data_IF_751612866458
#
_entry.id   IF_751612866458
#
_cell.length_a   1.000
_cell.length_b   1.000
_cell.length_c   1.000
_cell.angle_alpha   90.00
_cell.angle_beta   90.00
_cell.angle_gamma   90.00
#
_symmetry.space_group_name_H-M   'P 1'
#
loop_
_entity.id
_entity.type
_entity.pdbx_description
1 polymer ?
#
# COMPACT_ATOMS: atom_id res chain seq x y z
N UNK A 1 -14.06 -15.24 -22.14
CA UNK A 1 -13.15 -15.13 -21.30
C UNK A 1 -11.81 -15.03 -21.25
N UNK A 2 -10.71 -14.31 -21.47
CA UNK A 2 -9.71 -14.55 -22.02
C UNK A 2 -8.58 -15.57 -20.49
N UNK A 3 -7.58 -16.16 -20.47
CA UNK A 3 -6.80 -16.66 -19.99
C UNK A 3 -6.03 -15.29 -19.65
N UNK A 4 -5.90 -15.57 -17.83
CA UNK A 4 -5.20 -13.73 -17.40
C UNK A 4 -3.84 -14.26 -17.44
N UNK A 5 -2.98 -13.84 -18.11
CA UNK A 5 -1.54 -13.94 -18.33
C UNK A 5 -0.99 -13.50 -16.78
N UNK A 6 0.01 -14.07 -16.52
CA UNK A 6 0.38 -13.62 -14.98
C UNK A 6 1.66 -13.53 -15.83
N UNK A 7 1.92 -11.42 -15.82
CA UNK A 7 3.47 -10.87 -16.59
C UNK A 7 4.27 -10.88 -15.04
N UNK A 8 5.46 -11.97 -16.00
CA UNK A 8 6.60 -11.92 -15.79
C UNK A 8 7.12 -10.13 -16.00
N UNK A 9 8.23 -10.38 -14.88
CA UNK A 9 9.87 -9.29 -15.07
C UNK A 9 9.60 -8.83 -16.60
N UNK A 10 10.25 -9.63 -17.11
CA UNK A 10 10.46 -9.20 -19.00
C UNK A 10 9.17 -8.81 -19.64
N UNK A 11 7.72 -9.17 -18.99
CA UNK A 11 6.96 -8.45 -19.90
C UNK A 11 6.33 -6.88 -19.26
N UNK A 12 7.07 -6.55 -18.24
CA UNK A 12 6.19 -5.54 -17.69
C UNK A 12 7.46 -4.33 -18.68
N UNK A 13 8.40 -4.52 -19.28
CA UNK A 13 9.21 -3.61 -19.87
C UNK A 13 8.83 -3.97 -21.14
N UNK A 14 8.10 -5.25 -21.88
CA UNK A 14 7.78 -4.79 -22.82
C UNK A 14 6.03 -4.75 -23.25
N UNK A 15 5.34 -4.65 -21.97
CA UNK A 15 3.94 -4.07 -21.61
C UNK A 15 4.06 -2.28 -22.09
N UNK A 16 5.12 -1.90 -21.11
CA UNK A 16 5.40 -0.48 -20.86
C UNK A 16 5.56 0.26 -22.80
N UNK A 17 6.73 -0.62 -22.97
CA UNK A 17 7.42 -0.41 -25.06
C UNK A 17 5.92 -0.56 -25.49
N UNK A 18 5.08 -1.32 -25.59
CA UNK A 18 3.86 -1.70 -26.27
C UNK A 18 2.47 -0.42 -25.95
N UNK A 19 2.58 0.07 -24.91
CA UNK A 19 1.84 1.13 -24.37
C UNK A 19 2.30 2.28 -24.72
N UNK A 20 3.52 2.51 -25.02
CA UNK A 20 3.70 3.71 -25.97
C UNK A 20 3.39 3.53 -27.41
N UNK A 21 3.45 2.72 -28.21
CA UNK A 21 3.06 2.37 -29.48
C UNK A 21 1.61 2.52 -29.85
N UNK A 22 1.03 1.95 -28.27
CA UNK A 22 -0.56 2.11 -28.98
C UNK A 22 -1.16 3.12 -28.54
N UNK A 23 -0.51 4.21 -27.76
CA UNK A 23 -0.82 5.57 -27.26
C UNK A 23 -0.34 6.40 -28.23
N UNK A 24 0.72 6.38 -29.07
CA UNK A 24 0.93 7.28 -30.00
C UNK A 24 -0.50 7.51 -31.03
N UNK A 25 -0.65 6.43 -31.32
CA UNK A 25 -1.85 6.28 -32.46
C UNK A 25 -2.77 6.36 -31.73
N UNK A 26 -2.96 6.89 -30.38
CA UNK A 26 -4.37 6.83 -30.00
C UNK A 26 -5.19 8.16 -29.47
N UNK A 27 -6.62 8.53 -30.22
CA UNK A 27 -7.13 9.89 -29.67
C UNK A 27 -7.13 9.63 -28.29
N UNK A 28 -7.46 11.31 -27.50
CA UNK A 28 -7.62 11.37 -26.18
C UNK A 28 -8.35 10.77 -25.00
N UNK A 29 -9.42 10.68 -26.00
CA UNK A 29 -10.34 9.57 -25.35
C UNK A 29 -9.71 7.85 -25.36
N UNK A 30 -9.19 7.85 -26.37
CA UNK A 30 -8.55 6.60 -26.44
C UNK A 30 -7.46 6.21 -25.27
N UNK A 31 -6.95 7.03 -24.91
CA UNK A 31 -5.88 6.79 -23.94
C UNK A 31 -6.12 6.95 -23.05
N UNK A 32 -7.39 7.79 -22.24
CA UNK A 32 -7.65 7.67 -21.02
C UNK A 32 -8.89 6.83 -20.92
N UNK A 33 -9.87 6.12 -21.86
CA UNK A 33 -10.13 5.14 -21.33
C UNK A 33 -10.01 3.51 -20.94
N UNK A 34 -8.66 3.49 -21.97
CA UNK A 34 -7.61 2.49 -22.28
C UNK A 34 -6.55 2.59 -20.78
N UNK A 35 -5.90 3.28 -20.41
CA UNK A 35 -5.49 3.51 -19.27
C UNK A 35 -6.17 3.23 -18.04
N UNK A 36 -7.38 3.76 -17.90
CA UNK A 36 -8.02 3.84 -16.45
C UNK A 36 -8.52 2.03 -16.12
N UNK A 37 -9.01 1.81 -17.55
CA UNK A 37 -9.40 -0.30 -17.85
C UNK A 37 -8.21 -0.94 -17.49
N UNK A 38 -6.83 -0.43 -17.49
CA UNK A 38 -5.92 -1.26 -17.20
C UNK A 38 -5.02 -1.03 -15.94
N UNK A 39 -5.68 -0.30 -15.40
CA UNK A 39 -5.20 0.14 -13.90
C UNK A 39 -6.26 -0.23 -12.86
N UNK A 40 -7.30 -0.56 -13.57
CA UNK A 40 -8.96 -1.22 -12.88
C UNK A 40 -8.58 -2.67 -12.59
N UNK A 41 -7.87 -3.04 -13.96
CA UNK A 41 -7.45 -4.45 -13.48
C UNK A 41 -6.16 -5.00 -12.71
N UNK A 42 -5.03 -3.93 -12.72
CA UNK A 42 -4.19 -3.98 -12.29
C UNK A 42 -4.54 -3.71 -10.70
N UNK A 43 -5.37 -2.88 -10.03
CA UNK A 43 -5.78 -3.02 -8.98
C UNK A 43 -6.34 -4.57 -8.44
N UNK A 44 -7.37 -5.22 -9.39
CA UNK A 44 -7.98 -6.32 -9.12
C UNK A 44 -6.80 -7.93 -8.89
N UNK A 45 -5.46 -7.24 -9.79
CA UNK A 45 -4.39 -8.30 -9.81
C UNK A 45 -4.00 -8.26 -8.44
N UNK A 46 -3.57 -7.27 -7.52
CA UNK A 46 -3.17 -6.28 -6.13
C UNK A 46 -3.96 -7.31 -5.56
N UNK A 47 -5.15 -6.66 -5.25
CA UNK A 47 -6.20 -7.10 -4.40
C UNK A 47 -6.23 -8.82 -4.35
N UNK A 48 -6.08 -9.50 -6.08
CA UNK A 48 -6.54 -10.96 -5.58
C UNK A 48 -5.23 -12.02 -5.34
N UNK A 49 -3.72 -10.84 -5.48
CA UNK A 49 -2.87 -11.41 -4.70
C UNK A 49 -2.87 -10.78 -3.48
N UNK A 50 -2.86 -10.47 -2.45
CA UNK A 50 -3.33 -10.24 -1.42
C UNK A 50 -3.63 -10.47 -0.37
N UNK A 51 -5.90 -10.85 -1.17
CA UNK A 51 -6.44 -11.90 -0.42
C UNK A 51 -5.79 -13.11 -0.31
N UNK A 52 -7.12 -13.87 0.80
CA UNK A 52 -7.16 -15.10 0.71
C UNK A 52 -7.29 -15.66 -0.36
N UNK A 53 -6.77 -17.43 -0.49
CA UNK A 53 -7.04 -17.68 -2.06
C UNK A 53 -8.51 -18.21 -1.57
N UNK A 54 -9.25 -17.83 -2.08
CA UNK A 54 -10.78 -18.67 -2.64
C UNK A 54 -11.56 -18.31 -3.83
N UNK A 55 -10.88 -19.46 -4.84
CA UNK A 55 -11.56 -19.02 -6.29
C UNK A 55 -12.93 -18.48 -6.57
N UNK A 56 -14.12 -19.35 -5.81
CA UNK A 56 -15.54 -19.08 -6.04
C UNK A 56 -15.41 -17.47 -4.73
N UNK A 57 -14.86 -17.01 -3.91
CA UNK A 57 -15.54 -15.78 -3.40
C UNK A 57 -14.29 -14.63 -4.04
N UNK A 58 -13.52 -14.99 -4.79
CA UNK A 58 -12.69 -14.02 -5.39
C UNK A 58 -13.42 -13.65 -7.19
N UNK A 59 -14.12 -14.68 -7.63
CA UNK A 59 -15.17 -14.44 -8.48
C UNK A 59 -16.13 -13.35 -8.12
N UNK A 60 -16.52 -13.40 -6.92
CA UNK A 60 -17.88 -12.97 -6.24
C UNK A 60 -17.82 -11.78 -6.01
N UNK A 61 -16.56 -11.28 -5.54
CA UNK A 61 -16.01 -9.75 -5.63
C UNK A 61 -15.39 -9.14 -6.26
N UNK A 62 -15.02 -9.51 -7.66
CA UNK A 62 -15.34 -8.27 -8.84
C UNK A 62 -16.34 -8.83 -9.97
N UNK A 63 -17.11 -9.47 -10.13
CA UNK A 63 -18.37 -9.42 -10.78
C UNK A 63 -19.16 -8.19 -10.74
N UNK A 64 -20.21 -8.06 -11.65
CA UNK A 64 -20.67 -6.20 -12.17
C UNK A 64 -21.95 -5.97 -11.01
N UNK A 65 -22.11 -7.12 -10.06
CA UNK A 65 -23.27 -6.14 -8.87
C UNK A 65 -22.61 -6.87 -7.33
N UNK A 66 -21.25 -6.88 -7.79
CA UNK A 66 -20.62 -7.45 -6.70
C UNK A 66 -19.58 -5.97 -5.44
N UNK A 67 -19.32 -6.12 -4.41
CA UNK A 67 -18.55 -4.90 -3.66
C UNK A 67 -17.41 -4.40 -4.07
N UNK A 68 -16.65 -5.20 -5.35
CA UNK A 68 -15.59 -4.72 -5.69
C UNK A 68 -15.21 -5.01 -7.48
N UNK A 69 -16.50 -4.74 -8.37
CA UNK A 69 -17.16 -4.51 -9.24
C UNK A 69 -16.46 -3.15 -9.64
N UNK A 70 -16.67 -2.11 -8.99
CA UNK A 70 -15.93 -0.83 -9.91
C UNK A 70 -14.40 -0.19 -9.38
N UNK A 71 -13.80 0.46 -10.32
CA UNK A 71 -12.78 0.89 -10.18
C UNK A 71 -12.84 1.76 -8.58
N UNK A 72 -13.59 2.65 -8.29
CA UNK A 72 -13.66 3.61 -7.42
C UNK A 72 -13.44 2.57 -6.21
N UNK A 73 -14.58 1.51 -6.12
CA UNK A 73 -14.19 0.57 -4.95
C UNK A 73 -12.90 -0.22 -4.79
N UNK A 74 -12.48 -0.31 -5.99
CA UNK A 74 -11.11 -1.12 -5.85
C UNK A 74 -10.08 -0.12 -5.38
N UNK A 75 -9.68 0.66 -5.37
CA UNK A 75 -9.13 2.19 -5.30
C UNK A 75 -9.34 2.69 -3.73
N UNK A 76 -10.20 2.44 -3.48
CA UNK A 76 -10.61 2.72 -1.78
C UNK A 76 -10.02 1.16 -0.53
N UNK A 77 -10.31 0.31 -1.12
CA UNK A 77 -10.50 -0.93 -0.62
C UNK A 77 -8.78 -1.31 -0.84
N UNK A 78 -7.57 -0.93 -2.13
CA UNK A 78 -6.53 -1.29 -1.60
C UNK A 78 -5.59 -0.04 -0.77
N UNK A 79 -6.02 1.06 -1.11
CA UNK A 79 -5.80 2.43 -0.06
C UNK A 79 -6.09 1.79 1.43
N UNK A 80 -7.22 1.29 2.20
CA UNK A 80 -7.01 1.03 3.47
C UNK A 80 -6.91 -0.53 3.55
N UNK A 81 -6.19 -1.39 2.88
CA UNK A 81 -5.38 -2.90 2.51
C UNK A 81 -4.20 -2.02 3.06
N UNK A 82 -3.72 -0.34 3.08
CA UNK A 82 -2.38 -0.40 2.98
C UNK A 82 -1.47 -1.11 1.56
N UNK A 83 -1.96 -1.16 0.59
CA UNK A 83 -1.77 -1.79 -0.65
C UNK A 83 -0.96 -0.86 -1.70
N UNK A 84 -1.46 0.92 -1.53
CA UNK A 84 -1.03 2.33 -2.45
C UNK A 84 -1.41 3.30 -1.33
N UNK A 85 0.13 4.11 -1.80
CA UNK A 85 0.18 4.68 -0.85
C UNK A 85 -0.58 6.10 -0.86
N UNK A 86 -0.81 7.31 -0.10
CA UNK A 86 -1.52 8.35 -0.40
C UNK A 86 -1.39 9.12 -1.47
N UNK A 87 -0.13 9.21 -2.18
CA UNK A 87 -0.14 9.80 -3.34
C UNK A 87 -0.82 8.67 -4.66
N UNK A 88 -0.65 7.90 -4.50
CA UNK A 88 -0.80 6.85 -5.63
C UNK A 88 -2.18 6.89 -5.47
N UNK A 89 -3.20 6.98 -4.46
CA UNK A 89 -4.30 7.08 -3.82
C UNK A 89 -4.98 8.75 -4.69
N UNK A 90 -4.62 9.75 -4.50
CA UNK A 90 -4.87 11.38 -5.30
C UNK A 90 -4.64 10.50 -6.49
N UNK A 91 -3.86 9.88 -6.97
CA UNK A 91 -3.32 10.07 -8.69
C UNK A 91 -4.08 9.34 -8.91
N UNK A 92 -4.90 8.16 -8.87
CA UNK A 92 -5.59 7.09 -9.04
C UNK A 92 -6.80 8.16 -9.17
N UNK A 93 -7.76 8.63 -7.97
CA UNK A 93 -8.94 9.46 -7.85
C UNK A 93 -8.70 10.38 -9.05
N UNK A 94 -7.72 10.87 -9.78
CA UNK A 94 -7.31 12.33 -10.70
C UNK A 94 -7.93 11.17 -12.27
N UNK A 95 -6.70 10.94 -11.74
CA UNK A 95 -7.23 9.74 -13.45
C UNK A 95 -8.23 8.71 -13.45
N UNK A 96 -8.95 8.11 -12.68
CA UNK A 96 -10.25 7.74 -12.38
C UNK A 96 -11.85 8.88 -13.13
N UNK A 97 -11.28 9.95 -12.35
CA UNK A 97 -12.00 11.72 -12.82
C UNK A 97 -12.21 11.74 -14.05
N UNK A 98 -10.51 11.54 -14.58
CA UNK A 98 -10.45 12.06 -16.23
C UNK A 98 -10.84 11.11 -16.77
N UNK A 99 -11.06 9.81 -16.52
CA UNK A 99 -11.71 8.83 -17.76
C UNK A 99 -13.17 8.61 -17.39
N UNK A 100 -13.56 9.20 -16.79
CA UNK A 100 -15.34 9.70 -16.69
C UNK A 100 -15.95 10.55 -17.45
N UNK A 101 -14.66 11.42 -17.78
CA UNK A 101 -15.41 13.02 -18.01
C UNK A 101 -15.09 12.35 -19.73
N UNK A 102 -13.99 11.75 -20.26
CA UNK A 102 -13.98 11.24 -21.49
C UNK A 102 -14.95 9.86 -21.96
N UNK A 103 -15.34 9.40 -20.69
CA UNK A 103 -16.60 8.11 -20.98
C UNK A 103 -17.84 8.43 -21.44
N UNK A 104 -18.09 9.98 -20.74
CA UNK A 104 -19.54 10.45 -20.83
C UNK A 104 -19.91 11.17 -21.24
N UNK A 105 -18.69 12.40 -21.62
CA UNK A 105 -18.94 13.29 -22.44
C UNK A 105 -18.81 13.10 -24.23
N UNK A 106 -20.16 13.44 -24.74
CA UNK A 106 -19.76 12.87 -26.38
C UNK A 106 -19.34 13.13 -27.25
N UNK A 107 -18.72 14.63 -27.46
CA UNK A 107 -18.11 15.82 -28.67
C UNK A 107 -17.42 16.72 -27.47
N UNK A 108 -16.25 16.35 -28.41
CA UNK A 108 -15.09 18.02 -27.95
C UNK A 108 -14.35 17.61 -27.18
N UNK A 109 -13.97 16.15 -26.29
CA UNK A 109 -13.25 16.61 -25.56
C UNK A 109 -11.64 16.11 -25.46
N UNK A 110 -11.07 16.94 -24.73
CA UNK A 110 -9.29 16.55 -25.61
C UNK A 110 -8.59 16.84 -24.02
N UNK A 111 -7.75 16.97 -23.56
CA UNK A 111 -6.93 17.07 -22.82
C UNK A 111 -6.59 18.24 -22.57
N UNK A 112 -6.00 18.72 -24.00
CA UNK A 112 -5.79 20.19 -23.77
C UNK A 112 -6.62 21.52 -24.18
N UNK A 113 -8.03 21.00 -24.68
CA UNK A 113 -8.84 22.12 -24.99
C UNK A 113 -10.04 22.23 -23.35
N UNK A 114 -10.19 20.87 -22.51
CA UNK A 114 -11.15 20.68 -21.59
C UNK A 114 -10.03 21.56 -20.32
N UNK A 115 -10.82 23.12 -19.67
CA UNK A 115 -9.90 23.39 -18.89
C UNK A 115 -9.94 22.55 -17.04
N UNK A 116 -11.13 21.92 -16.91
CA UNK A 116 -11.69 21.41 -16.14
C UNK A 116 -10.36 19.44 -16.35
N UNK A 117 -10.28 19.02 -16.90
CA UNK A 117 -9.57 17.95 -17.26
C UNK A 117 -8.02 18.71 -17.49
N UNK A 118 -7.56 20.03 -17.56
CA UNK A 118 -6.15 20.66 -17.65
C UNK A 118 -5.83 20.99 -16.35
N UNK A 119 -7.10 21.50 -15.29
CA UNK A 119 -6.42 21.92 -13.96
C UNK A 119 -6.09 20.69 -13.41
N UNK A 120 -6.70 19.49 -13.39
CA UNK A 120 -6.01 18.18 -12.68
C UNK A 120 -5.24 17.32 -13.20
N UNK A 121 -4.75 17.41 -14.65
CA UNK A 121 -3.59 17.24 -14.90
C UNK A 121 -1.88 17.56 -14.27
N UNK A 122 -2.63 19.13 -13.63
CA UNK A 122 -1.42 19.95 -13.35
C UNK A 122 -1.38 18.85 -11.33
N UNK A 123 -2.45 18.72 -11.10
CA UNK A 123 -2.26 17.62 -9.95
C UNK A 123 -1.85 16.54 -9.63
N UNK A 124 -1.25 15.76 -11.08
CA UNK A 124 -0.43 14.52 -11.19
C UNK A 124 0.95 14.82 -10.86
N UNK A 125 1.17 13.54 -10.25
CA UNK A 125 2.70 13.33 -9.38
C UNK A 125 3.19 12.64 -9.80
N UNK A 126 4.54 12.65 -9.78
CA UNK A 126 5.77 11.62 -9.84
C UNK A 126 6.41 12.06 -8.71
N UNK A 127 7.13 11.05 -8.07
CA UNK A 127 7.99 11.05 -6.80
C UNK A 127 9.64 10.94 -8.05
N UNK A 128 9.89 11.78 -8.13
CA UNK A 128 11.58 11.88 -9.03
C UNK A 128 12.19 10.90 -9.07
N UNK A 129 12.69 10.37 -7.70
CA UNK A 129 13.39 9.13 -6.89
C UNK A 129 12.46 7.86 -7.82
N UNK A 130 11.62 7.40 -8.08
CA UNK A 130 10.71 6.50 -8.41
C UNK A 130 9.60 6.78 -10.33
N UNK A 131 11.07 7.25 -10.63
CA UNK A 131 10.27 8.14 -11.78
C UNK A 131 11.53 6.86 -12.91
N UNK A 132 10.99 5.93 -13.57
CA UNK A 132 11.58 5.23 -14.61
C UNK A 132 11.57 5.87 -16.35
N UNK A 133 12.56 6.53 -16.63
CA UNK A 133 12.33 6.86 -18.12
C UNK A 133 12.37 5.52 -19.32
N UNK A 134 11.52 5.68 -20.27
CA UNK A 134 11.14 4.92 -20.97
C UNK A 134 12.28 4.46 -21.94
N UNK A 135 13.32 5.20 -21.67
CA UNK A 135 14.79 4.76 -22.11
C UNK A 135 15.79 4.94 -21.80
N UNK A 136 16.56 4.22 -21.57
CA UNK A 136 17.94 4.70 -20.38
C UNK A 136 19.09 5.13 -21.29
N UNK A 137 19.99 6.08 -21.68
CA UNK A 137 21.06 6.19 -22.55
C UNK A 137 22.05 5.34 -21.96
N UNK A 138 22.97 5.05 -23.57
CA UNK A 138 23.52 3.86 -23.19
C UNK A 138 25.03 4.68 -22.81
N UNK A 139 26.03 3.92 -22.75
CA UNK A 139 27.26 4.32 -21.64
C UNK A 139 28.24 4.56 -23.18
N UNK A 140 28.54 6.42 -22.80
CA UNK A 140 29.69 6.69 -23.56
C UNK A 140 30.46 6.64 -23.16
N UNK A 141 31.81 6.43 -23.71
CA UNK A 141 33.23 6.04 -23.34
C UNK A 141 33.61 5.74 -21.80
N UNK A 142 32.86 4.45 -21.42
CA UNK A 142 32.56 3.69 -20.38
C UNK A 142 32.22 4.61 -19.00
N UNK A 143 31.38 6.10 -19.34
CA UNK A 143 31.09 6.51 -18.14
C UNK A 143 29.59 6.01 -18.11
N UNK A 144 28.82 6.46 -16.86
CA UNK A 144 27.57 6.43 -16.41
C UNK A 144 27.01 7.78 -16.91
N UNK A 145 26.09 7.74 -18.01
CA UNK A 145 25.23 9.12 -17.98
C UNK A 145 24.95 9.51 -16.84
N UNK A 146 24.48 10.96 -16.67
CA UNK A 146 23.53 11.39 -15.68
C UNK A 146 22.11 11.63 -16.49
N UNK A 147 20.83 11.40 -16.31
CA UNK A 147 19.71 11.47 -16.44
C UNK A 147 18.85 12.50 -15.90
N UNK A 148 18.11 13.18 -16.41
CA UNK A 148 16.84 14.15 -16.01
C UNK A 148 15.78 12.99 -15.50
N UNK A 149 15.71 13.20 -14.07
CA UNK A 149 14.35 12.24 -13.54
C UNK A 149 13.53 13.24 -12.86
N UNK A 150 13.16 14.36 -14.02
CA UNK A 150 11.98 14.87 -14.18
C UNK A 150 10.86 14.25 -15.43
N UNK A 151 10.04 13.67 -14.98
CA UNK A 151 9.01 13.19 -15.77
C UNK A 151 8.31 14.13 -17.10
N UNK A 152 8.79 15.14 -16.71
CA UNK A 152 7.57 15.94 -17.37
C UNK A 152 8.89 17.56 -18.21
N UNK A 153 9.79 17.00 -18.22
CA UNK A 153 10.74 18.48 -18.31
C UNK A 153 11.26 18.41 -20.28
N UNK A 154 10.66 16.98 -20.94
CA UNK A 154 10.74 16.91 -22.45
C UNK A 154 9.31 17.70 -23.30
N UNK A 155 8.14 17.52 -21.90
CA UNK A 155 6.88 17.30 -22.22
C UNK A 155 6.18 17.54 -21.16
N UNK A 156 5.00 18.90 -21.20
CA UNK A 156 4.62 19.14 -19.74
C UNK A 156 3.33 19.12 -20.37
N UNK A 157 2.73 18.97 -21.35
CA UNK A 157 1.42 18.80 -21.78
C UNK A 157 0.37 17.67 -20.85
N UNK A 158 -0.83 18.12 -20.73
CA UNK A 158 -1.59 17.13 -20.25
C UNK A 158 -1.73 15.91 -20.27
N UNK A 159 -1.50 15.50 -21.67
CA UNK A 159 -1.53 14.29 -22.26
C UNK A 159 -0.61 13.64 -21.75
N UNK A 160 0.94 14.17 -21.71
CA UNK A 160 1.66 13.29 -21.61
C UNK A 160 1.57 13.13 -19.77
N UNK A 161 1.76 14.33 -19.14
CA UNK A 161 1.65 14.08 -17.76
C UNK A 161 0.76 13.03 -17.11
N UNK A 162 -0.17 12.68 -17.79
CA UNK A 162 -1.60 11.63 -17.59
C UNK A 162 -0.82 10.13 -18.22
N UNK A 163 -0.33 10.14 -19.59
CA UNK A 163 0.37 8.68 -19.54
C UNK A 163 2.12 8.46 -18.74
N UNK A 164 1.92 9.27 -18.19
CA UNK A 164 3.81 9.06 -17.33
C UNK A 164 3.08 8.84 -16.07
N UNK A 165 1.85 9.86 -15.71
CA UNK A 165 1.61 8.56 -14.39
C UNK A 165 1.08 7.57 -14.35
N UNK A 166 -0.06 7.07 -15.82
CA UNK A 166 -0.38 5.81 -15.65
C UNK A 166 0.73 4.92 -15.53
N UNK A 167 1.71 5.02 -16.30
CA UNK A 167 2.56 4.18 -16.57
C UNK A 167 3.81 3.59 -15.57
N UNK A 168 3.62 5.10 -14.57
CA UNK A 168 4.29 5.02 -13.28
C UNK A 168 3.34 4.04 -11.96
N UNK A 169 2.37 4.29 -12.22
CA UNK A 169 1.24 3.37 -11.55
C UNK A 169 1.39 1.78 -12.01
N UNK A 170 1.42 1.67 -13.17
CA UNK A 170 1.42 0.41 -13.83
C UNK A 170 2.89 -0.41 -13.06
N UNK A 171 3.55 -0.01 -13.23
CA UNK A 171 5.25 -0.35 -13.11
C UNK A 171 5.59 -0.68 -11.61
N UNK A 172 4.34 0.23 -10.56
CA UNK A 172 5.00 0.02 -9.20
C UNK A 172 3.64 -1.00 -8.86
N UNK A 173 2.22 -1.08 -9.44
CA UNK A 173 1.33 -1.91 -8.87
C UNK A 173 1.80 -3.63 -9.49
N UNK A 174 2.77 -2.97 -10.64
CA UNK A 174 3.23 -4.74 -11.02
C UNK A 174 4.13 -5.43 -10.14
N UNK A 175 4.75 -4.49 -9.58
CA UNK A 175 6.26 -4.92 -8.67
C UNK A 175 5.29 -5.65 -7.64
N UNK A 176 4.75 -4.55 -6.41
CA UNK A 176 3.76 -4.34 -5.76
C UNK A 176 2.91 -5.65 -5.36
N UNK A 177 2.31 -6.28 -6.90
CA UNK A 177 1.84 -7.24 -6.75
C UNK A 177 2.42 -8.91 -6.35
N UNK A 178 3.28 -8.84 -6.97
CA UNK A 178 4.53 -9.70 -6.97
C UNK A 178 5.07 -9.86 -5.34
N UNK A 179 5.13 -8.82 -4.73
CA UNK A 179 5.36 -8.76 -3.21
C UNK A 179 4.22 -9.17 -2.69
N UNK A 180 2.79 -8.76 -3.13
CA UNK A 180 1.51 -9.07 -2.11
C UNK A 180 1.33 -10.32 -2.08
N UNK A 181 2.35 -11.35 -2.93
CA UNK A 181 1.87 -12.68 -3.00
C UNK A 181 2.78 -13.62 -1.81
N UNK A 182 3.88 -12.62 -1.27
CA UNK A 182 4.75 -13.19 0.00
C UNK A 182 3.88 -12.54 0.93
N UNK A 183 2.91 -12.04 0.81
CA UNK A 183 2.23 -11.37 2.20
C UNK A 183 0.50 -12.38 1.92
N UNK A 184 0.51 -13.14 1.29
CA UNK A 184 -1.03 -13.57 1.02
C UNK A 184 -1.61 -13.92 2.01
N UNK A 185 -2.92 -13.31 2.64
CA UNK A 185 -3.44 -13.88 3.41
C UNK A 185 -4.36 -15.14 3.46
N UNK A 186 -4.06 -15.59 5.36
CA UNK A 186 -4.46 -16.86 5.55
C UNK A 186 -6.11 -16.85 6.06
N UNK A 187 -6.72 -17.59 5.49
CA UNK A 187 -7.63 -18.34 5.91
C UNK A 187 -7.95 -18.33 7.64
N UNK A 188 -8.53 -17.89 8.33
CA UNK A 188 -8.47 -17.46 9.68
C UNK A 188 -9.17 -19.42 10.12
N UNK A 189 -8.37 -19.76 10.83
CA UNK A 189 -8.45 -21.35 11.51
C UNK A 189 -8.77 -20.77 12.59
N UNK A 190 -10.35 -21.33 12.91
CA UNK A 190 -10.48 -21.43 14.49
C UNK A 190 -10.40 -23.01 15.22
N UNK A 191 -9.13 -23.17 15.20
CA UNK A 191 -8.43 -24.52 15.32
C UNK A 191 -7.83 -24.67 17.10
N UNK A 192 -8.82 -23.76 18.21
CA UNK A 192 -8.03 -23.23 19.46
C UNK A 192 -9.94 -23.79 20.43
N UNK A 193 -9.77 -24.05 21.03
CA UNK A 193 -10.74 -24.08 22.40
C UNK A 193 -11.03 -22.73 22.76
N UNK A 194 -11.82 -22.84 24.02
CA UNK A 194 -11.68 -21.36 25.02
C UNK A 194 -10.72 -21.39 25.59
N UNK A 195 -9.89 -22.59 25.97
CA UNK A 195 -8.55 -22.49 26.83
C UNK A 195 -7.43 -21.66 26.29
N UNK A 196 -7.22 -22.50 25.23
CA UNK A 196 -6.37 -21.67 24.03
C UNK A 196 -6.75 -20.34 23.60
N UNK A 197 -7.45 -19.74 23.70
CA UNK A 197 -7.96 -18.51 23.69
C UNK A 197 -7.24 -17.90 25.11
N UNK A 198 -7.88 -18.01 26.05
CA UNK A 198 -7.02 -17.59 27.17
C UNK A 198 -5.61 -17.58 27.45
N UNK A 199 -4.89 -18.85 27.19
CA UNK A 199 -3.58 -18.94 27.20
C UNK A 199 -2.93 -18.09 25.76
N UNK A 200 -3.66 -17.73 24.79
CA UNK A 200 -2.85 -16.95 23.56
C UNK A 200 -2.70 -15.56 24.45
N UNK A 201 -4.12 -15.06 25.06
CA UNK A 201 -4.47 -13.41 25.33
C UNK A 201 -3.15 -13.62 26.69
N UNK A 202 -3.15 -14.21 27.47
CA UNK A 202 -1.94 -14.70 28.01
C UNK A 202 -0.21 -14.21 27.87
N UNK A 203 -0.21 -14.88 26.70
CA UNK A 203 0.96 -14.51 26.60
C UNK A 203 1.70 -13.78 24.90
N UNK A 204 0.45 -12.62 24.60
CA UNK A 204 0.18 -11.60 24.09
C UNK A 204 0.66 -10.63 25.30
N UNK A 205 -0.01 -10.80 26.31
CA UNK A 205 0.43 -9.77 27.04
C UNK A 205 1.65 -9.76 27.40
N UNK A 206 2.11 -11.10 27.73
CA UNK A 206 3.64 -10.84 28.02
C UNK A 206 4.75 -10.36 27.49
N UNK A 207 4.28 -10.91 26.07
CA UNK A 207 5.10 -10.62 24.86
C UNK A 207 4.89 -8.79 24.88
N UNK A 208 4.26 -8.23 24.62
CA UNK A 208 3.86 -6.37 24.39
C UNK A 208 4.52 -6.38 25.76
N UNK A 209 4.32 -6.79 27.39
CA UNK A 209 4.84 -6.18 28.08
C UNK A 209 7.00 -6.69 28.05
N UNK A 210 6.98 -7.58 27.78
CA UNK A 210 8.64 -7.83 27.38
C UNK A 210 9.21 -7.03 26.40
N UNK A 211 8.46 -6.67 25.29
CA UNK A 211 8.60 -5.52 24.21
C UNK A 211 8.45 -4.22 24.74
N UNK A 212 7.99 -3.83 25.27
CA UNK A 212 8.04 -2.06 26.05
C UNK A 212 8.89 -2.36 27.27
N UNK A 213 9.18 -2.96 27.59
CA UNK A 213 10.49 -2.94 28.89
C UNK A 213 11.62 -3.00 28.23
N UNK A 214 11.89 -3.51 27.09
CA UNK A 214 13.24 -3.90 25.93
C UNK A 214 13.14 -1.92 25.37
N UNK A 215 11.92 -1.83 24.89
CA UNK A 215 12.29 -0.47 24.40
C UNK A 215 12.36 0.94 25.61
N UNK A 216 12.00 0.55 26.84
CA UNK A 216 12.86 1.16 27.59
C UNK A 216 14.05 1.22 28.18
N UNK A 217 14.67 -0.23 28.34
CA UNK A 217 15.62 -0.14 28.62
C UNK A 217 16.44 0.27 27.39
N UNK A 218 16.30 0.47 26.72
CA UNK A 218 17.07 1.27 25.28
C UNK A 218 17.08 2.47 25.82
N UNK A 219 15.70 3.35 25.62
CA UNK A 219 15.81 4.64 26.38
C UNK A 219 16.78 5.33 27.32
N UNK A 220 16.52 4.24 28.31
CA UNK A 220 17.26 4.91 29.94
C UNK A 220 19.25 4.77 29.36
N UNK A 221 19.01 3.75 28.33
CA UNK A 221 20.88 3.75 27.94
C UNK A 221 21.18 4.75 26.85
N UNK A 222 20.27 5.03 26.01
CA UNK A 222 20.28 6.23 25.50
C UNK A 222 20.60 7.75 26.53
N UNK A 223 19.47 7.95 27.32
CA UNK A 223 19.71 8.84 28.22
C UNK A 223 20.75 9.06 28.98
N UNK A 224 21.91 7.83 29.13
CA UNK A 224 23.24 7.32 30.37
C UNK A 224 24.51 8.16 29.03
N UNK A 225 24.12 7.93 27.99
CA UNK A 225 25.03 8.64 26.95
C UNK A 225 25.39 9.96 26.89
N UNK A 226 24.46 10.66 27.51
CA UNK A 226 23.96 11.83 27.84
C UNK A 226 25.03 12.90 28.64
N UNK A 227 25.54 14.19 28.52
CA UNK A 227 25.65 14.83 29.18
C UNK A 227 24.70 15.18 30.73
N UNK A 228 25.09 15.50 32.22
CA UNK A 228 24.17 15.38 32.82
C UNK A 228 23.46 16.78 32.70
N UNK A 229 23.44 17.88 32.49
CA UNK A 229 22.65 18.81 32.25
C UNK A 229 21.89 18.14 30.92
N UNK A 230 22.28 18.25 29.79
CA UNK A 230 20.99 17.43 29.23
C UNK A 230 20.15 16.50 28.89
N UNK A 231 20.63 15.39 30.03
CA UNK A 231 20.04 14.74 30.63
C UNK A 231 18.88 15.45 31.47
N UNK A 232 19.25 15.59 32.35
CA UNK A 232 18.00 16.46 33.54
C UNK A 232 17.16 17.40 32.66
N UNK A 233 17.69 18.17 31.62
CA UNK A 233 16.63 18.73 30.75
C UNK A 233 15.78 18.28 29.98
N UNK A 234 16.29 17.06 30.09
CA UNK A 234 15.54 15.79 28.77
C UNK A 234 14.22 15.14 29.88
N UNK A 235 14.95 14.79 30.99
CA UNK A 235 14.08 14.08 31.92
C UNK A 235 13.12 15.15 32.63
N UNK A 236 13.14 15.88 32.74
CA UNK A 236 12.17 17.14 32.72
C UNK A 236 11.01 17.55 32.03
N UNK A 237 11.38 17.54 30.88
CA UNK A 237 10.88 17.93 29.43
C UNK A 237 9.73 17.11 29.41
N UNK A 238 10.15 15.51 29.41
CA UNK A 238 9.34 14.61 29.35
C UNK A 238 8.91 14.03 30.25
N UNK A 239 8.44 14.52 31.43
CA UNK A 239 8.37 13.58 32.99
C UNK A 239 8.86 12.26 32.94
N UNK A 240 9.91 12.03 32.59
CA UNK A 240 10.34 10.38 32.51
C UNK A 240 9.89 9.76 33.87
N UNK A 241 10.35 10.35 35.32
CA UNK A 241 9.73 9.69 36.63
C UNK A 241 8.35 9.66 36.62
N UNK A 242 7.67 10.60 36.08
CA UNK A 242 6.25 9.96 35.92
C UNK A 242 5.46 9.01 35.26
N UNK A 243 6.30 8.98 34.34
CA UNK A 243 5.78 7.98 33.46
C UNK A 243 6.45 6.23 33.27
N UNK A 244 7.85 6.23 34.43
CA UNK A 244 8.62 5.18 34.94
C UNK A 244 7.65 5.05 35.97
N UNK A 245 6.66 5.79 36.65
CA UNK A 245 5.89 5.23 37.98
C UNK A 245 4.49 4.85 37.03
N UNK A 246 4.24 5.16 36.32
CA UNK A 246 2.91 4.58 35.41
C UNK A 246 2.99 3.57 34.95
N UNK A 247 4.33 3.46 34.12
CA UNK A 247 4.42 1.96 33.40
C UNK A 247 5.01 1.03 34.77
N UNK A 248 5.03 1.24 36.06
CA UNK A 248 5.66 -0.27 36.73
C UNK A 248 3.93 -0.10 37.54
N UNK A 249 3.06 0.56 37.41
CA UNK A 249 1.94 0.48 37.76
C UNK A 249 1.17 -0.37 36.65
N UNK A 250 1.45 -0.08 35.50
CA UNK A 250 0.77 -0.85 33.99
C UNK A 250 1.23 -2.30 34.17
N UNK A 251 2.50 -2.52 34.49
CA UNK A 251 3.17 -3.79 34.52
C UNK A 251 2.63 -4.78 35.85
N UNK A 252 2.35 -4.16 36.43
CA UNK A 252 1.22 -4.49 38.17
C UNK A 252 0.31 -5.00 36.94
N UNK A 253 -0.94 -4.50 36.24
CA UNK A 253 -1.61 -4.83 35.94
C UNK A 253 -1.88 -5.53 35.35
N UNK A 254 -0.71 -5.42 33.90
CA UNK A 254 -0.55 -6.71 32.88
C UNK A 254 -0.37 -8.40 33.74
N UNK A 255 0.43 -8.15 34.90
CA UNK A 255 0.85 -9.45 35.63
C UNK A 255 -0.48 -10.04 36.13
N UNK A 256 -1.47 -9.52 37.00
CA UNK A 256 -2.18 -9.20 37.34
C UNK A 256 -3.93 -10.10 36.12
N UNK A 257 -3.70 -9.63 34.96
CA UNK A 257 -4.37 -9.61 34.25
C UNK A 257 -4.49 -10.97 33.38
N UNK A 258 -2.61 -11.10 33.28
CA UNK A 258 -2.19 -12.67 33.33
C UNK A 258 -2.21 -13.65 33.74
N UNK A 259 -2.17 -13.95 35.28
CA UNK A 259 -2.41 -14.54 36.11
C UNK A 259 -3.91 -15.07 36.08
N UNK A 260 -4.79 -14.08 36.04
CA UNK A 260 -6.09 -14.35 35.61
C UNK A 260 -6.58 -14.83 34.14
N UNK A 261 -5.80 -14.50 33.15
CA UNK A 261 -6.06 -15.45 32.03
C UNK A 261 -5.36 -16.78 32.22
N UNK A 262 -4.64 -17.18 32.90
CA UNK A 262 -3.93 -18.47 33.18
C UNK A 262 -4.85 -19.29 33.58
N UNK A 263 -5.31 -18.94 35.25
CA UNK A 263 -6.29 -19.30 35.77
C UNK A 263 -7.41 -19.67 34.83
N UNK A 264 -8.18 -18.75 34.34
CA UNK A 264 -9.27 -19.13 33.24
C UNK A 264 -9.11 -20.36 32.07
N UNK A 265 -7.90 -20.50 31.70
CA UNK A 265 -7.16 -21.47 30.54
C UNK A 265 -7.29 -22.91 31.62
N UNK A 266 -6.63 -22.57 32.95
CA UNK A 266 -6.77 -23.88 33.62
C UNK A 266 -7.80 -24.88 33.67
N UNK A 267 -8.88 -23.93 34.26
CA UNK A 267 -10.07 -24.04 34.75
C UNK A 267 -11.07 -24.67 33.45
N UNK A 268 -11.09 -24.01 32.62
CA UNK A 268 -11.71 -24.46 31.13
C UNK A 268 -10.85 -26.01 30.75
N UNK A 269 -9.67 -26.19 30.68
CA UNK A 269 -8.76 -27.22 30.17
C UNK A 269 -9.19 -28.75 31.31
N UNK A 270 -9.13 -28.25 32.05
CA UNK A 270 -9.65 -29.07 33.62
C UNK A 270 -11.52 -29.96 33.10
N UNK A 271 -12.07 -28.45 32.83
CA UNK A 271 -13.78 -29.30 32.33
C UNK A 271 -13.92 -29.91 31.22
N UNK A 272 -12.74 -29.41 29.99
CA UNK A 272 -12.92 -30.38 29.01
C UNK A 272 -12.97 -32.06 28.80
N UNK A 273 -11.67 -32.09 29.86
CA UNK A 273 -11.60 -33.42 30.39
C UNK A 273 -12.42 -34.56 30.78
N UNK A 274 -13.64 -34.11 30.94
CA UNK A 274 -14.67 -34.97 31.51
C UNK A 274 -15.66 -35.43 30.26
#
# INVERSE_FOLDING_TARGET
LGKRENLDQIDIMRLLAGIDEEFENQSDRGVAIVAGSLLDVQLENLLTNFLVEDKDIQKDLFNTSTPLATFSSKIKVCYYLGLITDEEYENLEILRGIRNDFAHRLINISFEDNQSIKARCKNLYIPKNLYIPSTLPKRENGNIPKIDLNPFSEDDSPRNKYIQVFKYLVWHFTFRSLESQRLKREKYKLTFTTADLFENLSANLLKDKEENMKLEEELYRKLERLNPEQREAFEKEHSINEKKEEALKEYKNVDDLKEFYDYVANVLRNSYEK
#
